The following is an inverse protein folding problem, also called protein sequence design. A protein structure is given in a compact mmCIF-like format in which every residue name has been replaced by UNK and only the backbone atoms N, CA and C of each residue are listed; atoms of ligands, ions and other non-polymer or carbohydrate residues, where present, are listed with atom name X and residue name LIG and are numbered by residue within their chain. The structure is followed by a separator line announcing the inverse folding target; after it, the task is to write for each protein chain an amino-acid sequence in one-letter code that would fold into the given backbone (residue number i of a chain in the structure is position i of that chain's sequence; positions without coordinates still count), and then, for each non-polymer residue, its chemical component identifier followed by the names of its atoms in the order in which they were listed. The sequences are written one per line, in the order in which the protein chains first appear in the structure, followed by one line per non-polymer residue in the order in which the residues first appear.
data_IF_789760732161
#
_entry.id   IF_789760732161
#
_cell.length_a   1.000
_cell.length_b   1.000
_cell.length_c   1.000
_cell.angle_alpha   90.00
_cell.angle_beta   90.00
_cell.angle_gamma   90.00
#
_symmetry.space_group_name_H-M   'P 1'
#
loop_
_entity.id
_entity.type
_entity.pdbx_description
1 polymer ?
#
# COMPACT_ATOMS: atom_id res chain seq x y z
N UNK A 1 -6.93 -6.99 -9.08
CA UNK A 1 -7.55 -6.77 -7.83
C UNK A 1 -8.15 -6.02 -7.53
N UNK A 2 -9.07 -5.69 -7.07
CA UNK A 2 -9.71 -4.00 -6.21
C UNK A 2 -9.53 -3.85 -5.24
N UNK A 3 -8.87 -2.99 -4.05
CA UNK A 3 -8.48 -2.97 -2.53
C UNK A 3 -9.61 -1.68 -2.25
N UNK A 4 -10.70 -2.13 -1.36
CA UNK A 4 -10.92 -0.59 -0.77
C UNK A 4 -10.83 -0.80 0.72
N UNK A 5 -10.62 0.43 1.71
CA UNK A 5 -10.34 0.85 2.36
C UNK A 5 -10.80 1.98 3.58
N UNK A 6 -11.67 1.85 3.65
CA UNK A 6 -12.57 2.62 4.49
C UNK A 6 -11.68 3.51 6.15
N UNK A 7 -12.49 4.56 6.13
CA UNK A 7 -11.80 5.51 7.20
C UNK A 7 -11.38 4.86 8.40
N UNK A 8 -10.02 4.77 8.83
CA UNK A 8 -9.47 4.19 10.13
C UNK A 8 -9.90 2.73 10.23
N UNK A 9 -9.64 2.00 8.65
CA UNK A 9 -9.72 0.32 8.58
C UNK A 9 -8.31 0.03 8.36
N UNK A 10 -7.93 -1.06 9.15
CA UNK A 10 -6.17 -1.61 9.42
C UNK A 10 -6.60 -2.26 7.69
N UNK A 11 -5.57 -2.98 7.33
CA UNK A 11 -4.70 -3.36 6.57
C UNK A 11 -4.22 -4.44 7.25
N UNK A 12 -4.38 -5.63 7.58
CA UNK A 12 -3.93 -6.69 7.89
C UNK A 12 -2.41 -6.57 7.62
N UNK A 13 -1.52 -7.47 8.46
CA UNK A 13 -0.04 -8.13 8.16
C UNK A 13 -0.37 -9.16 6.85
N UNK A 14 0.49 -8.40 5.99
CA UNK A 14 0.72 -9.62 4.76
C UNK A 14 1.67 -8.96 4.16
N UNK A 15 2.55 -9.75 2.83
CA UNK A 15 3.86 -10.15 2.21
C UNK A 15 3.29 -10.27 0.79
N UNK A 16 4.00 -9.25 0.49
CA UNK A 16 4.37 -8.97 -1.32
C UNK A 16 5.16 -9.69 -2.10
N UNK A 17 4.63 -10.74 -2.81
CA UNK A 17 5.72 -12.09 -3.40
C UNK A 17 5.79 -11.48 -4.54
N UNK A 18 5.13 -10.50 -4.93
CA UNK A 18 5.25 -10.18 -7.00
C UNK A 18 5.58 -8.35 -6.66
N UNK A 19 6.17 -7.89 -7.50
CA UNK A 19 6.29 -6.90 -8.03
C UNK A 19 4.48 -6.61 -8.51
N UNK A 20 4.02 -4.83 -8.17
CA UNK A 20 2.96 -4.57 -8.66
C UNK A 20 2.60 -3.39 -9.09
N UNK A 21 1.76 -3.04 -9.55
CA UNK A 21 1.58 -1.25 -10.04
C UNK A 21 0.34 -1.41 -9.00
N UNK A 22 0.23 -0.20 -8.37
CA UNK A 22 -1.00 0.14 -7.94
C UNK A 22 -1.01 1.45 -8.48
N UNK A 23 -2.98 1.30 -9.10
CA UNK A 23 -3.54 2.04 -9.66
C UNK A 23 -4.52 3.24 -8.38
N UNK A 24 -4.55 4.44 -8.13
CA UNK A 24 -5.06 5.02 -6.82
C UNK A 24 -6.35 5.53 -7.35
N UNK A 25 -7.44 5.51 -7.14
CA UNK A 25 -8.47 5.41 -7.73
C UNK A 25 -9.85 6.37 -6.50
N UNK A 26 -9.76 6.18 -5.51
CA UNK A 26 -10.06 7.24 -4.51
C UNK A 26 -9.20 7.55 -3.37
N UNK A 27 -9.43 8.40 -2.44
CA UNK A 27 -8.56 8.58 -1.19
C UNK A 27 -7.56 9.28 -1.46
N UNK A 28 -7.51 10.19 -0.74
CA UNK A 28 -5.60 10.98 -0.36
C UNK A 28 -4.79 11.25 1.06
N UNK A 29 -5.48 9.66 1.66
CA UNK A 29 -4.69 9.44 3.10
C UNK A 29 -5.02 10.40 4.02
N UNK A 30 -3.88 10.27 4.79
CA UNK A 30 -2.62 9.61 5.03
C UNK A 30 -2.92 8.17 5.28
N UNK A 31 -1.88 7.18 4.63
CA UNK A 31 -2.05 5.78 5.29
C UNK A 31 -0.77 5.58 5.85
N UNK A 32 -1.19 5.13 7.12
CA UNK A 32 -0.09 5.30 7.73
C UNK A 32 0.57 3.89 7.29
N UNK A 33 1.75 3.21 7.27
CA UNK A 33 2.52 1.79 6.94
C UNK A 33 3.45 1.50 7.86
N UNK A 34 3.63 0.50 8.16
CA UNK A 34 4.20 0.10 9.02
C UNK A 34 4.71 -1.56 8.42
N UNK A 35 6.42 -1.20 8.32
CA UNK A 35 6.99 -2.64 7.55
C UNK A 35 7.63 -3.46 8.99
N UNK A 36 7.38 -4.68 8.67
CA UNK A 36 8.05 -5.65 9.54
C UNK A 36 9.30 -6.25 9.27
N UNK A 37 10.50 -6.84 10.19
CA UNK A 37 11.43 -7.61 10.00
C UNK A 37 12.29 -6.73 9.12
N UNK A 38 12.41 -5.36 9.09
CA UNK A 38 13.26 -5.00 8.65
C UNK A 38 12.93 -4.84 6.78
N UNK A 39 12.05 -5.28 6.54
CA UNK A 39 11.75 -5.26 5.08
C UNK A 39 11.38 -3.83 4.46
N UNK A 40 11.37 -2.59 5.51
CA UNK A 40 11.39 -1.59 4.52
C UNK A 40 12.08 -1.32 3.82
N UNK A 41 13.59 -1.53 4.57
CA UNK A 41 14.79 -1.21 4.01
C UNK A 41 15.29 0.34 4.20
N UNK A 42 15.75 1.34 3.19
CA UNK A 42 16.01 2.58 3.44
C UNK A 42 14.67 3.78 4.05
N UNK A 43 13.40 2.76 3.50
CA UNK A 43 11.96 3.75 3.61
C UNK A 43 12.43 3.36 5.52
N UNK A 44 13.05 2.73 6.33
CA UNK A 44 12.82 2.11 7.92
C UNK A 44 11.27 1.42 7.84
N UNK A 45 11.07 2.01 9.38
CA UNK A 45 10.33 0.63 9.51
C UNK A 45 8.81 1.29 9.64
N UNK A 46 8.15 2.59 9.45
CA UNK A 46 7.45 3.33 9.17
C UNK A 46 7.25 4.44 8.19
N UNK A 47 6.05 4.63 7.43
CA UNK A 47 6.20 5.47 6.33
C UNK A 47 4.51 5.84 6.07
N UNK A 48 4.41 7.28 6.24
CA UNK A 48 3.16 7.44 6.15
C UNK A 48 3.32 7.74 3.95
N UNK A 49 1.82 6.96 3.48
CA UNK A 49 1.57 7.31 2.28
C UNK A 49 0.26 8.04 1.98
N UNK A 50 0.68 9.06 1.18
CA UNK A 50 -0.89 10.14 0.63
C UNK A 50 -0.91 9.27 -1.03
N UNK A 51 -1.49 8.95 -1.00
CA UNK A 51 -2.45 8.41 -2.65
C UNK A 51 -2.59 9.53 -3.11
N UNK A 52 -2.36 9.75 -4.58
CA UNK A 52 -2.86 10.82 -5.09
C UNK A 52 -3.90 10.13 -6.78
N UNK A 53 -4.99 10.03 -6.33
CA UNK A 53 -5.74 9.67 -7.52
C UNK A 53 -5.35 9.42 -8.96
N UNK A 54 -5.73 8.81 -9.35
CA UNK A 54 -5.29 8.61 -10.97
C UNK A 54 -4.25 8.34 -11.16
N UNK A 55 -2.66 8.45 -10.05
CA UNK A 55 -1.43 8.21 -10.22
C UNK A 55 -1.70 6.58 -10.17
N UNK A 56 -0.56 6.59 -10.78
CA UNK A 56 -0.37 4.89 -10.78
C UNK A 56 1.53 4.70 -9.94
N UNK A 57 1.50 4.12 -8.83
CA UNK A 57 2.83 3.34 -8.36
C UNK A 57 3.20 2.39 -8.36
N UNK A 58 4.22 2.30 -8.45
CA UNK A 58 5.56 0.76 -8.73
C UNK A 58 5.65 0.38 -7.05
N UNK A 59 5.38 -0.66 -6.91
CA UNK A 59 5.75 -1.31 -5.48
C UNK A 59 6.55 -2.52 -5.60
N UNK A 60 7.63 -2.85 -5.33
CA UNK A 60 8.25 -3.50 -5.73
C UNK A 60 8.28 -4.79 -4.57
N UNK A 61 8.43 -6.37 -4.78
CA UNK A 61 8.17 -7.14 -3.72
C UNK A 61 9.12 -7.43 -2.88
N UNK A 62 8.35 -8.23 -1.56
CA UNK A 62 9.63 -8.53 -0.68
C UNK A 62 8.77 -7.56 0.47
N UNK A 63 8.39 -6.59 0.77
CA UNK A 63 7.56 -5.92 2.26
C UNK A 63 6.86 -7.17 2.78
N UNK A 64 7.01 -6.61 4.30
CA UNK A 64 6.06 -7.56 4.95
C UNK A 64 5.54 -5.91 5.69
N UNK A 65 3.73 -5.95 5.38
CA UNK A 65 3.67 -4.56 5.98
C UNK A 65 1.90 -4.76 6.94
N UNK A 66 1.37 -3.84 8.05
CA UNK A 66 0.56 -3.47 7.85
C UNK A 66 0.19 -2.07 7.73
N UNK A 67 -1.28 -1.30 7.26
CA UNK A 67 -1.16 -0.57 7.28
C UNK A 67 -2.78 0.45 7.94
N UNK A 68 -2.87 1.50 8.51
CA UNK A 68 -3.90 1.59 8.98
C UNK A 68 -4.40 3.12 7.82
N UNK A 69 -5.96 3.36 7.42
CA UNK A 69 -6.51 4.61 6.85
C UNK A 69 -6.28 5.36 7.73
N UNK A 70 -5.96 6.46 7.48
CA UNK A 70 -6.25 7.51 8.48
C UNK A 70 -6.88 8.94 8.02
N UNK A 71 -7.57 8.84 6.18
CA UNK A 71 -7.90 9.76 5.92
C UNK A 71 -9.30 9.00 5.04
N UNK A 72 -10.06 10.00 3.95
CA UNK A 72 -11.46 9.12 3.90
C UNK A 72 -11.02 8.04 3.15
N UNK A 73 -12.39 6.88 2.36
CA UNK A 73 -12.03 5.85 2.28
C UNK A 73 -10.99 5.89 0.80
N UNK A 74 -10.19 4.59 1.12
CA UNK A 74 -9.29 4.45 -0.26
C UNK A 74 -9.81 3.57 -0.85
N UNK A 75 -9.65 3.74 -2.14
CA UNK A 75 -9.53 2.34 -3.35
C UNK A 75 -8.79 2.53 -4.36
N UNK A 76 -8.29 1.20 -4.71
CA UNK A 76 -7.20 1.19 -5.73
C UNK A 76 -7.30 -0.16 -6.53
N UNK A 77 -6.63 -0.54 -7.59
CA UNK A 77 -6.41 -1.51 -8.22
C UNK A 77 -5.23 -1.96 -8.02
N UNK A 78 -4.64 -3.24 -8.14
CA UNK A 78 -3.19 -3.84 -7.97
C UNK A 78 -2.99 -4.35 -9.16
N UNK A 79 -2.25 -4.52 -9.69
CA UNK A 79 -2.14 -5.10 -10.83
C UNK A 79 -0.27 -5.80 -10.72
N UNK A 80 -0.37 -7.35 -10.18
CA UNK A 80 0.65 -7.93 -9.43
C UNK A 80 1.14 -8.30 -11.26
N UNK A 81 2.55 -8.53 -11.17
CA UNK A 81 3.39 -8.61 -12.39
C UNK A 81 4.12 -10.61 -12.41
N UNK A 82 2.94 -11.25 -12.55
CA UNK A 82 3.37 -12.34 -12.03
C UNK A 82 5.02 -13.33 -12.95
N UNK A 83 5.97 -12.31 -13.58
CA UNK A 83 6.96 -12.75 -14.16
C UNK A 83 8.14 -11.85 -13.69
N UNK A 84 7.98 -11.24 -12.44
CA UNK A 84 8.93 -10.35 -11.69
C UNK A 84 10.14 -11.20 -11.07
#
# INVERSE_FOLDING_TARGET
WQQTVGPGEPIPKHAHRLDYYLLNLAGSGPIAVTFHDGTGGPLGDAVEFNPVPGRIDFVPKGHIETAINQGEEYRAILIELKNS
#
